data_IF_015084194733
#
_entry.id   IF_015084194733
#
_cell.length_a   1.000
_cell.length_b   1.000
_cell.length_c   1.000
_cell.angle_alpha   90.00
_cell.angle_beta   90.00
_cell.angle_gamma   90.00
#
_symmetry.space_group_name_H-M   'P 1'
#
loop_
_entity.id
_entity.type
_entity.pdbx_description
1 polymer ?
#
# COMPACT_ATOMS: atom_id res chain seq x y z
N UNK A 1 16.76 -0.55 -5.72
CA UNK A 1 16.08 -0.31 -6.41
C UNK A 1 15.05 0.30 -5.08
N UNK A 2 14.72 1.26 -5.15
CA UNK A 2 13.49 2.10 -4.67
C UNK A 2 12.24 0.84 -4.53
N UNK A 3 11.89 -0.27 -3.47
CA UNK A 3 10.76 -1.00 -4.11
C UNK A 3 9.39 -1.22 -3.03
N UNK A 4 8.10 -1.01 -3.77
CA UNK A 4 6.65 -1.22 -3.45
C UNK A 4 7.01 -2.74 -2.71
N UNK A 5 5.91 -3.03 -1.62
CA UNK A 5 6.26 -4.24 -0.73
C UNK A 5 5.75 -5.77 -1.93
N UNK A 6 5.12 -5.22 -3.46
CA UNK A 6 4.91 -6.26 -4.03
C UNK A 6 6.60 -6.45 -5.08
N UNK A 7 6.93 -5.19 -5.48
CA UNK A 7 8.24 -5.32 -5.91
C UNK A 7 9.51 -6.20 -5.09
N UNK A 8 9.29 -5.78 -3.70
CA UNK A 8 9.82 -6.70 -3.02
C UNK A 8 9.67 -7.68 -2.71
N UNK A 9 8.58 -8.09 -2.52
CA UNK A 9 8.34 -9.71 -2.80
C UNK A 9 9.24 -10.57 -3.72
N UNK A 10 8.49 -9.90 -5.01
CA UNK A 10 9.07 -10.34 -6.45
C UNK A 10 10.51 -10.69 -5.92
N UNK A 11 11.49 -9.73 -5.70
CA UNK A 11 12.70 -9.41 -5.43
C UNK A 11 13.31 -10.88 -4.46
N UNK A 12 12.58 -10.76 -3.00
CA UNK A 12 12.58 -11.70 -2.48
C UNK A 12 12.57 -13.50 -2.63
N UNK A 13 11.64 -13.87 -3.93
CA UNK A 13 10.97 -14.58 -4.70
C UNK A 13 12.10 -15.42 -5.23
N UNK A 14 12.48 -14.23 -6.43
CA UNK A 14 13.48 -14.33 -7.32
C UNK A 14 14.95 -14.76 -6.56
N UNK A 15 15.13 -13.93 -5.37
CA UNK A 15 16.93 -14.73 -4.33
C UNK A 15 16.35 -15.13 -3.45
N UNK A 16 15.42 -16.16 -3.37
CA UNK A 16 14.95 -17.33 -2.16
C UNK A 16 15.55 -16.12 -0.93
N UNK A 17 14.78 -15.14 -0.59
CA UNK A 17 15.02 -14.63 0.74
C UNK A 17 16.56 -13.96 0.77
N UNK A 18 17.57 -13.87 -0.69
CA UNK A 18 18.85 -13.70 -0.50
C UNK A 18 19.25 -12.01 -1.02
N UNK A 19 17.76 -11.21 -0.99
CA UNK A 19 17.89 -9.67 -1.46
C UNK A 19 18.55 -8.59 -0.39
N UNK A 20 18.80 -7.97 -0.50
CA UNK A 20 19.64 -6.90 0.61
C UNK A 20 18.68 -5.94 0.87
N UNK A 21 18.26 -5.97 2.06
CA UNK A 21 17.13 -4.77 2.56
C UNK A 21 17.75 -3.85 2.95
N UNK A 22 17.63 -2.46 2.66
CA UNK A 22 18.39 -1.24 3.29
C UNK A 22 17.63 -0.40 3.69
N UNK A 23 17.27 1.06 3.61
CA UNK A 23 16.60 1.99 4.25
C UNK A 23 14.70 2.47 4.00
N UNK A 24 14.27 2.71 4.92
CA UNK A 24 13.28 3.21 4.40
C UNK A 24 12.74 4.46 4.95
N UNK A 25 11.66 4.83 4.17
CA UNK A 25 11.44 6.55 5.31
C UNK A 25 10.27 6.10 6.28
N UNK A 26 10.47 7.05 7.39
CA UNK A 26 9.87 7.10 8.45
C UNK A 26 8.55 6.92 8.13
N UNK A 27 8.13 7.68 7.11
CA UNK A 27 6.27 7.72 6.53
C UNK A 27 6.05 6.21 6.16
N UNK A 28 7.26 4.88 5.58
CA UNK A 28 6.91 3.89 4.92
C UNK A 28 6.47 2.56 6.04
N UNK A 29 6.67 2.96 7.86
CA UNK A 29 6.45 1.75 8.38
C UNK A 29 5.13 2.01 9.48
N UNK A 30 4.76 0.66 9.48
CA UNK A 30 3.29 0.99 10.26
C UNK A 30 2.31 1.30 9.62
N UNK A 31 2.50 1.25 8.40
CA UNK A 31 1.07 1.34 7.64
C UNK A 31 -0.32 0.76 7.74
N UNK A 32 -1.42 1.33 7.05
CA UNK A 32 -2.90 0.42 7.22
C UNK A 32 -3.28 1.13 5.74
N UNK A 33 -4.36 0.30 5.35
CA UNK A 33 -5.30 0.29 4.78
C UNK A 33 -6.49 0.30 5.09
N UNK A 34 -7.17 1.34 4.78
CA UNK A 34 -8.66 1.35 4.88
C UNK A 34 -10.06 1.14 4.07
N UNK A 35 -11.07 0.76 4.13
CA UNK A 35 -11.88 0.44 3.87
C UNK A 35 -12.65 2.16 3.97
N UNK A 36 -13.39 2.42 3.35
CA UNK A 36 -14.03 3.84 3.61
C UNK A 36 -14.89 3.90 2.68
N UNK A 37 -16.51 4.22 3.60
CA UNK A 37 -17.59 3.87 2.72
C UNK A 37 -18.13 5.44 2.99
N UNK A 38 -19.40 5.66 2.73
CA UNK A 38 -20.48 6.93 2.78
C UNK A 38 -21.05 6.18 4.27
N UNK A 39 -21.60 7.50 5.01
CA UNK A 39 -22.16 6.98 5.98
C UNK A 39 -23.60 7.68 5.71
N UNK A 40 -24.25 8.03 5.01
CA UNK A 40 -25.21 7.63 4.52
C UNK A 40 -25.92 5.83 4.12
N UNK A 41 -25.38 5.19 3.87
CA UNK A 41 -25.09 4.20 3.47
C UNK A 41 -25.48 2.60 4.62
N UNK A 42 -25.22 3.08 5.93
CA UNK A 42 -25.47 2.93 7.12
C UNK A 42 -24.37 1.90 7.57
N UNK A 43 -23.88 1.52 6.56
CA UNK A 43 -22.98 0.16 6.77
C UNK A 43 -22.25 0.50 8.77
N UNK A 44 -22.37 -0.89 9.44
CA UNK A 44 -21.63 -0.79 10.22
C UNK A 44 -20.70 -1.28 10.93
N UNK A 45 -20.23 -2.36 9.86
CA UNK A 45 -19.52 -4.04 10.06
C UNK A 45 -18.56 -3.93 8.55
N UNK A 46 -17.73 -4.36 8.37
CA UNK A 46 -16.98 -5.34 7.48
C UNK A 46 -18.23 -6.27 6.63
N UNK A 47 -18.75 -6.69 7.20
CA UNK A 47 -20.25 -7.86 6.59
C UNK A 47 -20.86 -7.25 6.31
N UNK A 48 -21.21 -5.97 6.08
CA UNK A 48 -21.99 -5.58 5.65
C UNK A 48 -21.72 -4.97 4.15
N UNK A 49 -20.53 -4.90 3.57
CA UNK A 49 -20.08 -4.91 2.24
C UNK A 49 -20.56 -5.98 1.04
N UNK A 50 -21.41 -7.41 2.45
CA UNK A 50 -21.49 -8.87 1.49
C UNK A 50 -22.49 -7.97 0.18
N UNK A 51 -22.08 -8.66 -1.11
CA UNK A 51 -22.96 -8.37 -2.39
C UNK A 51 -22.53 -6.85 -2.76
N UNK A 52 -21.99 -6.13 -2.50
CA UNK A 52 -21.93 -4.91 -2.86
C UNK A 52 -20.67 -4.78 -3.68
N UNK A 53 -20.44 -3.47 -4.42
CA UNK A 53 -19.72 -3.22 -5.17
C UNK A 53 -18.17 -2.31 -4.65
N UNK A 54 -17.05 -2.45 -4.34
CA UNK A 54 -15.93 -1.99 -4.01
C UNK A 54 -14.99 -1.94 -4.87
N UNK A 55 -14.30 -0.57 -4.52
CA UNK A 55 -13.41 0.18 -5.48
C UNK A 55 -12.47 -0.23 -4.55
N UNK A 56 -11.45 -0.84 -5.50
CA UNK A 56 -9.61 -0.96 -5.96
C UNK A 56 -9.10 -0.02 -6.43
N UNK A 57 -7.99 0.30 -6.15
CA UNK A 57 -6.57 0.94 -7.01
C UNK A 57 -6.80 -0.56 -7.95
N UNK A 58 -5.00 0.11 -8.55
CA UNK A 58 -5.08 -0.76 -9.40
C UNK A 58 -4.57 -2.02 -9.11
N UNK A 59 -4.51 -3.34 -10.41
CA UNK A 59 -4.41 -4.35 -10.26
C UNK A 59 -3.22 -4.81 -9.19
N UNK A 60 -2.19 -4.43 -9.50
CA UNK A 60 -0.84 -5.02 -8.87
C UNK A 60 -0.56 -4.17 -7.67
N UNK A 61 -1.42 -3.12 -6.95
CA UNK A 61 -1.41 -2.25 -6.22
C UNK A 61 -1.32 -3.11 -4.66
N UNK A 62 -0.24 -2.90 -3.71
CA UNK A 62 -0.07 -3.82 -2.68
C UNK A 62 -1.16 -3.33 -1.75
N UNK A 63 -1.18 -1.64 -1.37
CA UNK A 63 -2.31 -0.90 -0.34
C UNK A 63 -3.88 -1.04 -0.70
N UNK A 64 -4.07 -0.92 -1.98
CA UNK A 64 -5.68 -0.64 -2.52
C UNK A 64 -5.90 -1.84 -2.76
N UNK A 65 -5.38 -3.29 -3.12
CA UNK A 65 -5.73 -4.41 -3.43
C UNK A 65 -5.01 -5.17 -2.86
N UNK A 66 -4.14 -5.52 -3.07
CA UNK A 66 -3.82 -7.03 -2.37
C UNK A 66 -4.14 -7.03 -1.24
N UNK A 67 -3.44 -6.72 -0.45
CA UNK A 67 -3.93 -6.50 1.37
C UNK A 67 -4.96 -6.40 1.54
N UNK A 68 -5.89 -5.23 1.09
CA UNK A 68 -6.78 -5.52 0.97
C UNK A 68 -7.95 -6.49 0.64
N UNK A 69 -7.93 -7.36 -0.67
CA UNK A 69 -8.26 -8.07 -0.91
C UNK A 69 -8.64 -9.40 0.49
N UNK A 70 -7.02 -9.96 0.64
CA UNK A 70 -6.09 -10.75 1.69
C UNK A 70 -6.96 -10.07 3.31
N UNK A 71 -6.94 -9.17 3.41
CA UNK A 71 -7.83 -8.83 4.69
C UNK A 71 -9.72 -8.79 4.84
N UNK A 72 -10.24 -8.69 3.74
CA UNK A 72 -11.37 -9.21 3.56
C UNK A 72 -11.17 -10.98 3.44
N UNK A 73 -10.65 -11.44 2.94
CA UNK A 73 -10.82 -12.86 3.32
C UNK A 73 -10.51 -13.07 4.59
N UNK A 74 -9.78 -13.07 5.39
CA UNK A 74 -9.26 -13.34 7.05
C UNK A 74 -10.77 -12.67 7.73
N UNK A 75 -11.46 -11.93 7.21
CA UNK A 75 -12.68 -11.46 7.93
C UNK A 75 -14.43 -12.04 7.25
N UNK A 76 -13.72 -13.56 6.58
CA UNK A 76 -15.01 -14.08 6.16
C UNK A 76 -15.95 -13.96 4.90
N UNK A 77 -14.89 -13.01 3.99
CA UNK A 77 -15.20 -12.36 2.76
C UNK A 77 -14.55 -12.67 2.12
N UNK A 78 -15.45 -13.79 0.31
CA UNK A 78 -14.30 -14.43 -0.10
C UNK A 78 -14.12 -13.45 -1.45
N UNK A 79 -13.52 -13.22 -2.16
CA UNK A 79 -12.69 -12.58 -3.34
C UNK A 79 -13.93 -13.14 -4.41
N UNK A 80 -14.16 -12.68 -5.23
CA UNK A 80 -14.97 -12.56 -6.34
C UNK A 80 -16.51 -14.13 -6.26
N UNK A 81 -17.16 -13.97 -5.33
CA UNK A 81 -17.67 -14.39 -4.49
C UNK A 81 -18.99 -13.70 -3.59
N UNK A 82 -18.54 -13.35 -2.36
CA UNK A 82 -18.97 -11.98 -1.74
C UNK A 82 -19.06 -10.65 -2.17
N UNK A 83 -18.15 -10.50 -2.75
CA UNK A 83 -18.65 -8.71 -3.29
C UNK A 83 -18.01 -8.75 -4.38
N UNK A 84 -18.69 -7.37 -5.14
CA UNK A 84 -18.30 -7.21 -6.49
C UNK A 84 -16.92 -6.23 -6.42
N UNK A 85 -15.65 -6.83 -7.19
CA UNK A 85 -14.53 -5.82 -7.55
C UNK A 85 -14.64 -4.70 -8.46
N UNK A 86 -14.28 -3.61 -8.59
CA UNK A 86 -14.34 -2.15 -9.47
C UNK A 86 -12.94 -2.00 -9.31
N UNK A 87 -11.94 -1.85 -9.94
CA UNK A 87 -10.66 -1.39 -10.20
C UNK A 87 -10.52 -0.20 -10.88
N UNK A 88 -9.49 0.93 -10.69
CA UNK A 88 -9.30 1.48 -11.19
C UNK A 88 -7.72 1.59 -11.32
N UNK A 89 -7.42 0.85 -12.41
CA UNK A 89 -6.14 0.41 -13.13
C UNK A 89 -5.28 1.99 -13.93
N UNK A 90 -5.06 2.62 -12.55
CA UNK A 90 -3.53 4.06 -12.85
C UNK A 90 -2.52 3.50 -12.02
N UNK A 91 -1.37 3.80 -12.95
CA UNK A 91 -0.34 3.51 -12.38
C UNK A 91 0.43 2.08 -11.88
N UNK A 92 0.11 1.18 -13.13
CA UNK A 92 0.52 -0.48 -12.95
C UNK A 92 1.86 -0.85 -13.08
N UNK A 93 2.28 -1.57 -12.54
CA UNK A 93 3.40 -1.86 -12.59
C UNK A 93 4.43 -2.03 -11.53
N UNK A 94 5.25 -2.88 -10.90
CA UNK A 94 5.79 -3.34 -9.87
C UNK A 94 6.27 -1.82 -9.01
N UNK A 95 6.65 -1.36 -10.34
CA UNK A 95 7.40 0.51 -9.69
C UNK A 95 6.39 1.72 -9.85
N UNK A 96 4.91 1.36 -10.54
CA UNK A 96 4.05 2.24 -10.83
C UNK A 96 3.40 3.22 -9.44
N UNK A 97 3.12 4.37 -9.83
CA UNK A 97 2.84 5.14 -8.84
C UNK A 97 0.72 4.81 -9.13
N UNK A 98 0.54 4.42 -7.75
CA UNK A 98 -1.09 3.59 -7.46
C UNK A 98 -1.63 4.85 -7.07
N UNK A 99 -1.14 5.91 -6.35
CA UNK A 99 -2.02 7.00 -5.69
C UNK A 99 -3.17 7.38 -6.59
N UNK A 100 -3.37 7.16 -8.10
CA UNK A 100 -4.04 7.67 -8.92
C UNK A 100 -5.55 7.27 -9.58
N UNK A 101 -4.83 5.61 -8.94
CA UNK A 101 -5.99 4.24 -8.51
C UNK A 101 -6.94 4.51 -7.62
N UNK A 102 -6.49 4.67 -6.17
CA UNK A 102 -7.03 4.52 -5.08
C UNK A 102 -8.10 6.37 -5.14
N UNK A 103 -7.08 7.15 -5.31
CA UNK A 103 -8.44 8.44 -5.53
C UNK A 103 -9.43 8.60 -6.52
N UNK A 104 -8.96 7.74 -7.64
CA UNK A 104 -10.36 7.50 -8.71
C UNK A 104 -11.50 6.85 -8.18
N UNK A 105 -11.10 5.34 -7.31
CA UNK A 105 -11.46 4.87 -6.15
C UNK A 105 -12.69 5.31 -5.33
N UNK A 106 -11.93 6.55 -5.15
CA UNK A 106 -12.56 7.36 -3.80
C UNK A 106 -13.33 8.42 -4.17
N UNK A 107 -13.14 8.59 -5.32
CA UNK A 107 -14.54 9.50 -6.32
C UNK A 107 -15.19 9.04 -6.63
N UNK A 108 -14.92 7.62 -7.04
CA UNK A 108 -16.35 6.31 -7.16
C UNK A 108 -16.95 6.11 -6.41
N UNK A 109 -16.35 5.97 -5.09
CA UNK A 109 -17.35 5.86 -3.73
C UNK A 109 -17.91 6.92 -3.47
N UNK A 110 -17.53 8.42 -3.52
CA UNK A 110 -18.32 9.83 -3.34
C UNK A 110 -19.36 9.66 -4.18
N UNK A 111 -19.25 9.67 -5.52
CA UNK A 111 -20.39 10.01 -6.48
C UNK A 111 -21.61 8.35 -6.53
N UNK A 112 -21.31 7.52 -5.50
CA UNK A 112 -22.08 6.30 -5.28
C UNK A 112 -22.18 5.26 -6.22
N UNK A 113 -20.74 5.56 -7.44
CA UNK A 113 -20.59 4.28 -8.13
C UNK A 113 -20.25 3.15 -7.45
N UNK A 114 -19.19 2.83 -6.13
CA UNK A 114 -19.26 1.90 -5.69
C UNK A 114 -19.72 2.20 -4.03
N UNK A 115 -20.06 0.99 -3.30
CA UNK A 115 -20.39 1.38 -2.13
C UNK A 115 -19.25 1.60 -1.08
N UNK A 116 -17.86 1.43 -1.34
CA UNK A 116 -16.91 1.63 -0.69
C UNK A 116 -15.34 2.09 -1.37
N UNK A 117 -14.48 2.22 -0.87
CA UNK A 117 -13.30 1.97 -1.50
C UNK A 117 -12.17 2.00 -0.65
N UNK A 118 -10.84 1.44 -1.00
CA UNK A 118 -10.00 0.66 -0.30
C UNK A 118 -8.82 1.97 -0.38
N UNK A 119 -7.93 2.64 0.63
CA UNK A 119 -7.31 3.68 -0.18
C UNK A 119 -5.62 3.02 1.57
N UNK A 120 -5.07 4.21 1.25
CA UNK A 120 -3.37 4.08 1.63
C UNK A 120 -3.78 5.21 3.10
N UNK A 121 -3.84 4.98 4.52
CA UNK A 121 -3.93 5.70 5.68
C UNK A 121 -3.51 6.87 5.19
N UNK A 122 -2.14 7.33 5.03
CA UNK A 122 -1.78 8.53 4.46
C UNK A 122 -2.22 9.16 3.41
N UNK A 123 -2.93 8.74 2.44
CA UNK A 123 -4.24 9.07 1.57
C UNK A 123 -5.10 9.51 1.72
N UNK A 124 -5.58 8.76 2.78
CA UNK A 124 -7.29 9.41 3.37
C UNK A 124 -6.95 10.45 4.54
N UNK A 125 -5.79 10.60 5.10
CA UNK A 125 -5.62 12.04 5.89
C UNK A 125 -5.16 13.03 4.85
N UNK A 126 -4.52 12.96 3.48
CA UNK A 126 -4.18 13.97 3.14
C UNK A 126 -5.60 14.24 2.35
N UNK A 127 -6.62 13.13 2.24
CA UNK A 127 -7.73 14.21 1.15
C UNK A 127 -8.52 14.23 2.11
N UNK A 128 -8.40 13.97 3.47
CA UNK A 128 -9.44 14.58 4.74
C UNK A 128 -9.30 16.39 5.03
N UNK A 129 -7.43 16.54 4.38
CA UNK A 129 -6.67 17.50 4.96
C UNK A 129 -7.34 18.73 4.12
N UNK A 130 -7.20 18.70 2.59
CA UNK A 130 -7.23 19.07 1.31
C UNK A 130 -8.92 19.08 1.18
N UNK A 131 -9.97 18.52 1.28
CA UNK A 131 -11.31 18.50 1.26
C UNK A 131 -11.78 17.49 0.29
N UNK A 132 -10.82 16.75 -0.52
CA UNK A 132 -11.29 16.14 -1.37
C UNK A 132 -12.10 14.59 -0.88
N UNK A 133 -11.91 14.28 0.64
CA UNK A 133 -12.91 13.55 1.35
C UNK A 133 -13.54 14.62 2.54
N UNK A 134 -14.95 14.65 2.67
CA UNK A 134 -15.41 15.26 3.64
C UNK A 134 -15.66 14.30 4.69
N UNK A 135 -14.64 14.43 6.25
CA UNK A 135 -15.18 13.29 7.55
C UNK A 135 -16.38 13.50 7.78
N UNK A 136 -17.63 14.64 7.41
CA UNK A 136 -18.76 14.44 7.72
C UNK A 136 -19.67 13.61 7.22
N UNK A 137 -19.59 12.90 6.22
CA UNK A 137 -19.72 12.50 5.18
C UNK A 137 -18.87 10.84 4.66
N UNK A 138 -18.32 10.69 5.00
CA UNK A 138 -17.61 9.50 4.81
C UNK A 138 -17.01 8.92 6.32
N UNK A 139 -16.66 7.32 6.39
CA UNK A 139 -16.30 6.73 7.83
C UNK A 139 -15.56 5.36 6.85
N UNK A 140 -14.25 5.33 8.13
CA UNK A 140 -13.98 4.19 7.97
C UNK A 140 -14.61 3.27 8.61
N UNK A 141 -14.44 2.32 7.56
CA UNK A 141 -15.39 0.77 7.92
C UNK A 141 -14.84 -0.48 8.36
N UNK A 142 -13.42 -0.28 8.01
CA UNK A 142 -12.63 -1.17 8.20
C UNK A 142 -10.92 -1.12 7.89
N UNK A 143 -10.11 -1.66 8.59
CA UNK A 143 -8.80 -1.15 8.64
C UNK A 143 -7.55 -2.48 8.63
N UNK A 144 -6.71 -2.84 7.63
CA UNK A 144 -5.82 -3.67 7.84
C UNK A 144 -5.26 -3.75 8.79
N UNK A 145 -4.49 -4.87 8.76
CA UNK A 145 -2.99 -5.22 10.18
C UNK A 145 -2.46 -3.81 9.20
N UNK A 146 -1.44 -3.64 10.44
CA UNK A 146 -0.34 -3.03 9.68
C UNK A 146 0.67 -3.62 9.10
N UNK A 147 1.16 -2.93 7.91
CA UNK A 147 2.08 -3.19 6.94
C UNK A 147 3.28 -2.45 6.43
N UNK A 148 4.33 -2.74 6.00
CA UNK A 148 5.43 -1.67 5.91
C UNK A 148 5.32 -1.26 4.30
N UNK A 149 5.78 -0.07 3.77
CA UNK A 149 5.09 0.26 2.43
C UNK A 149 6.53 -0.59 1.53
N UNK A 150 7.50 1.47 1.58
CA UNK A 150 8.59 1.07 0.47
C UNK A 150 9.78 0.73 1.20
N UNK A 151 11.28 0.07 0.85
CA UNK A 151 12.40 -0.28 1.13
C UNK A 151 13.06 -0.05 0.29
N UNK A 152 14.54 0.32 0.40
CA UNK A 152 15.41 0.25 -0.47
C UNK A 152 15.77 -0.96 -0.73
N UNK A 153 16.12 -2.11 -1.91
CA UNK A 153 16.19 -3.37 -2.41
C UNK A 153 17.79 -3.54 -2.54
N UNK A 154 18.71 -4.02 -2.93
CA UNK A 154 19.78 -4.36 -3.36
C UNK A 154 19.64 -6.08 -3.73
N UNK A 155 20.21 -6.27 -4.99
CA UNK A 155 20.72 -7.61 -5.75
C UNK A 155 21.38 -8.53 -4.48
N UNK A 156 20.76 -10.18 -4.51
CA UNK A 156 21.58 -10.56 -3.76
C UNK A 156 23.52 -10.70 -3.95
N UNK A 157 23.42 -10.75 -5.25
CA UNK A 157 24.75 -10.64 -5.53
C UNK A 157 25.89 -9.21 -5.62
N UNK A 158 24.87 -8.30 -4.94
CA UNK A 158 25.39 -6.68 -4.87
C UNK A 158 26.46 -6.85 -4.11
N UNK A 159 27.57 -6.05 -4.04
CA UNK A 159 28.53 -5.72 -2.67
C UNK A 159 27.87 -5.23 -2.05
N UNK A 160 27.64 -5.87 -0.56
CA UNK A 160 27.29 -5.67 1.09
C UNK A 160 28.07 -4.13 1.68
N UNK A 161 29.10 -3.95 1.26
CA UNK A 161 29.90 -2.94 1.87
C UNK A 161 29.36 -1.98 0.85
N UNK A 162 29.35 -1.77 -0.83
CA UNK A 162 28.84 -0.76 -0.74
C UNK A 162 26.78 -0.45 -0.64
N UNK A 163 26.18 -1.68 -0.39
CA UNK A 163 24.33 -1.30 -0.17
C UNK A 163 25.13 -0.63 1.30
N UNK A 164 25.80 -1.14 2.21
CA UNK A 164 25.77 -0.73 3.13
C UNK A 164 26.11 1.21 3.61
N UNK A 165 27.18 1.14 2.81
CA UNK A 165 27.56 2.45 2.92
C UNK A 165 26.42 3.71 2.44
N UNK A 166 25.48 2.79 0.69
CA UNK A 166 24.36 3.85 0.33
C UNK A 166 23.44 4.05 1.82
N UNK A 167 23.27 3.03 2.51
CA UNK A 167 22.23 3.01 3.41
C UNK A 167 22.66 4.31 4.68
N UNK A 168 24.02 3.90 4.95
CA UNK A 168 24.48 4.98 6.14
C UNK A 168 24.81 6.82 5.50
N UNK A 169 24.62 6.45 4.14
CA UNK A 169 24.62 7.74 3.87
C UNK A 169 23.05 8.31 3.75
N UNK A 170 22.49 7.82 3.34
CA UNK A 170 20.68 8.21 3.45
C UNK A 170 20.70 8.21 4.97
N UNK A 171 21.05 7.80 5.93
CA UNK A 171 20.67 7.40 7.10
C UNK A 171 21.31 8.93 7.87
N UNK A 172 22.89 9.60 7.55
CA UNK A 172 22.75 10.45 7.58
C UNK A 172 22.29 12.00 7.78
N UNK A 173 21.43 11.68 6.42
CA UNK A 173 20.55 12.73 6.36
C UNK A 173 19.78 13.84 7.21
N UNK A 174 20.05 14.89 7.48
CA UNK A 174 18.98 15.85 8.60
C UNK A 174 18.19 16.75 7.91
N UNK A 175 17.16 16.37 8.52
CA UNK A 175 15.98 17.09 7.83
C UNK A 175 16.03 19.07 8.43
N UNK A 176 16.59 19.01 9.06
CA UNK A 176 17.23 20.67 9.66
C UNK A 176 18.79 21.47 8.73
N UNK A 177 18.55 20.20 7.67
CA UNK A 177 19.79 20.62 6.50
C UNK A 177 19.10 20.55 5.41
N UNK A 178 18.95 22.48 5.08
CA UNK A 178 18.10 22.47 3.93
C UNK A 178 18.49 22.71 3.00
N UNK A 179 19.30 21.92 2.59
CA UNK A 179 19.62 21.09 1.81
C UNK A 179 19.09 19.73 1.62
N UNK A 180 19.35 18.97 2.29
CA UNK A 180 18.30 17.69 2.61
C UNK A 180 17.09 17.58 2.58
N UNK A 181 16.60 18.57 3.09
CA UNK A 181 14.96 19.16 3.55
C UNK A 181 14.65 18.84 2.18
N UNK A 182 14.71 19.89 1.13
CA UNK A 182 14.21 19.89 -0.53
C UNK A 182 13.97 18.67 -0.53
N UNK A 183 14.63 17.62 -0.60
CA UNK A 183 14.69 16.42 -1.36
C UNK A 183 14.23 15.73 -0.67
N UNK A 184 13.96 15.34 1.40
CA UNK A 184 13.23 14.92 2.07
C UNK A 184 11.68 15.57 1.79
N UNK A 185 11.14 16.55 1.31
CA UNK A 185 9.89 17.14 1.49
C UNK A 185 9.54 16.52 0.24
N UNK A 186 9.88 16.40 -1.02
CA UNK A 186 10.01 15.84 -2.41
C UNK A 186 9.33 14.41 -2.12
N UNK A 187 9.90 13.79 -1.11
CA UNK A 187 9.91 12.26 -0.82
C UNK A 187 8.65 12.09 0.12
N UNK A 188 8.81 13.09 0.90
CA UNK A 188 7.50 13.02 1.84
C UNK A 188 8.04 11.98 3.49
N UNK A 189 8.99 12.35 3.67
CA UNK A 189 10.03 12.06 4.71
C UNK A 189 10.40 13.08 5.38
N UNK A 190 10.60 12.46 6.75
CA UNK A 190 11.89 14.01 7.78
C UNK A 190 12.86 12.63 8.40
N UNK A 191 12.90 11.67 7.92
CA UNK A 191 14.40 10.77 8.58
C UNK A 191 14.30 9.44 7.78
N UNK A 192 15.38 8.89 7.21
CA UNK A 192 15.83 7.80 6.49
C UNK A 192 16.25 6.78 7.90
N UNK A 193 15.22 5.72 7.76
CA UNK A 193 15.15 4.53 9.14
C UNK A 193 15.73 3.50 8.66
N UNK A 194 15.93 2.65 8.91
CA UNK A 194 17.23 1.21 9.12
C UNK A 194 15.73 0.28 8.35
N UNK A 195 15.73 -0.44 7.16
CA UNK A 195 14.67 -0.94 6.97
C UNK A 195 14.24 -2.33 7.75
N UNK A 196 12.85 -2.50 7.92
CA UNK A 196 12.58 -4.20 8.25
C UNK A 196 11.84 -4.55 7.09
N UNK A 197 11.45 -5.82 7.35
CA UNK A 197 11.08 -6.72 6.68
C UNK A 197 9.46 -7.47 7.52
N UNK A 198 9.36 -7.28 8.26
CA UNK A 198 8.63 -7.79 9.61
C UNK A 198 6.94 -7.47 9.16
N UNK A 199 6.49 -6.64 8.53
CA UNK A 199 5.83 -6.46 8.73
C UNK A 199 5.07 -6.56 6.92
N UNK A 200 5.91 -7.29 6.21
CA UNK A 200 5.81 -7.14 4.77
C UNK A 200 5.19 -8.67 4.85
N UNK A 201 5.00 -9.77 5.85
CA UNK A 201 4.38 -11.17 5.90
C UNK A 201 2.81 -10.67 5.41
N UNK A 202 2.23 -9.22 5.32
CA UNK A 202 0.99 -8.77 5.07
C UNK A 202 0.58 -9.48 3.24
N UNK A 203 2.07 -9.21 2.08
CA UNK A 203 2.08 -8.87 1.15
C UNK A 203 2.50 -10.37 0.80
N UNK A 204 3.43 -10.96 1.55
CA UNK A 204 3.19 -12.08 0.90
C UNK A 204 2.21 -13.64 1.12
N UNK A 205 1.34 -13.09 2.39
CA UNK A 205 -0.18 -13.89 2.36
C UNK A 205 -1.06 -13.49 1.27
N UNK A 206 -0.77 -11.95 1.18
CA UNK A 206 -2.17 -11.92 -0.15
C UNK A 206 -1.55 -12.56 -1.56
N UNK A 207 -0.34 -12.50 -1.62
CA UNK A 207 0.35 -13.36 -2.82
C UNK A 207 -0.26 -14.47 -2.77
N UNK A 208 0.04 -15.42 -1.65
CA UNK A 208 -0.36 -17.11 -1.43
C UNK A 208 -1.37 -16.85 -1.70
N UNK A 209 -2.57 -16.29 -1.08
CA UNK A 209 -3.79 -16.47 -1.51
C UNK A 209 -4.49 -15.98 -2.38
N UNK A 210 -3.78 -15.26 -3.26
CA UNK A 210 -3.96 -14.55 -4.64
C UNK A 210 -3.53 -15.42 -5.60
N UNK A 211 -3.24 -16.24 -4.91
CA UNK A 211 -1.65 -16.72 -6.32
C UNK A 211 -0.68 -16.11 -7.54
N UNK A 212 -0.79 -14.37 -6.95
CA UNK A 212 -0.61 -13.32 -8.23
C UNK A 212 0.14 -13.29 -8.73
N UNK A 213 1.48 -14.32 -8.12
CA UNK A 213 2.68 -13.99 -9.32
C UNK A 213 2.85 -15.04 -10.03
N UNK A 214 1.73 -16.81 -9.61
CA UNK A 214 1.32 -17.95 -10.06
C UNK A 214 1.06 -17.48 -11.70
N UNK A 215 0.15 -16.56 -11.79
CA UNK A 215 -0.56 -16.01 -12.98
C UNK A 215 -0.34 -15.21 -13.53
N UNK A 216 0.52 -14.37 -13.03
CA UNK A 216 1.64 -13.86 -14.14
C UNK A 216 2.52 -14.32 -14.91
N UNK A 217 2.72 -15.56 -14.57
CA UNK A 217 3.83 -16.10 -14.93
C UNK A 217 3.31 -17.58 -16.18
N UNK A 218 1.78 -17.69 -16.27
CA UNK A 218 1.08 -18.63 -16.34
C UNK A 218 0.38 -17.70 -17.88
#
# INVERSE_FOLDING_TARGET
>A
AWNSPLAWLDSYLRTKGECLNGSMRDTDQDRKSYLVVRKDKGYQTISDIKGKTIGFGAYDSPQARLIPIYHLHKNGLEFEKDYREKRFDIGLGLHGDHVGGELDAAKAMLSGEVDGSWMLDLNYKAWILDGTLDEAQVQILSETDFFDHCIFTGRADFSKEAFTHFTEVLHKMDYKNPAHKEMMDMEGLKAWVPGRTKNFEQIKKANEYLHFFEKENA
#
